data_IF_019072898054
#
_entry.id   IF_019072898054
#
_cell.length_a   1.000
_cell.length_b   1.000
_cell.length_c   1.000
_cell.angle_alpha   90.00
_cell.angle_beta   90.00
_cell.angle_gamma   90.00
#
_symmetry.space_group_name_H-M   'P 1'
#
loop_
_entity.id
_entity.type
_entity.pdbx_description
1 polymer ?
#
# COMPACT_ATOMS: atom_id res chain seq x y z
N UNK A 1 0.66 -28.85 -12.34
CA UNK A 1 0.14 -27.81 -12.33
C UNK A 1 1.32 -26.69 -11.77
N UNK A 2 1.50 -25.44 -12.41
CA UNK A 2 2.60 -24.56 -12.38
C UNK A 2 2.04 -23.95 -11.38
N UNK A 3 3.37 -23.90 -10.34
CA UNK A 3 2.81 -23.25 -9.12
C UNK A 3 3.34 -21.73 -9.41
N UNK A 4 1.83 -21.12 -9.19
CA UNK A 4 2.04 -19.65 -9.41
C UNK A 4 2.87 -18.76 -8.50
N UNK A 5 3.89 -18.09 -8.75
CA UNK A 5 4.66 -17.73 -7.19
C UNK A 5 4.25 -16.60 -6.66
N UNK A 6 4.61 -16.48 -5.59
CA UNK A 6 3.30 -15.15 -5.06
C UNK A 6 4.44 -14.77 -3.90
N UNK A 7 4.07 -13.52 -4.16
CA UNK A 7 5.47 -12.41 -2.87
C UNK A 7 4.78 -12.08 -2.06
N UNK A 8 5.35 -11.96 -0.82
CA UNK A 8 4.47 -11.23 0.46
C UNK A 8 5.53 -10.29 0.38
N UNK A 9 4.79 -8.82 0.80
CA UNK A 9 5.34 -7.82 0.75
C UNK A 9 5.28 -7.06 2.42
N UNK A 10 6.32 -6.69 2.93
CA UNK A 10 5.50 -5.93 4.19
C UNK A 10 6.31 -4.57 3.86
N UNK A 11 4.74 -3.91 3.93
CA UNK A 11 4.55 -2.33 3.82
C UNK A 11 4.67 -1.63 5.13
N UNK A 12 5.52 -0.39 5.78
CA UNK A 12 4.93 0.63 6.56
C UNK A 12 4.80 1.76 5.91
N UNK A 13 3.66 2.30 6.62
CA UNK A 13 3.20 3.68 6.28
C UNK A 13 4.41 4.51 6.98
N UNK A 14 4.87 4.94 6.46
CA UNK A 14 5.78 6.33 6.81
C UNK A 14 5.83 7.28 6.49
N UNK A 15 4.82 8.38 7.53
CA UNK A 15 4.92 9.85 6.89
C UNK A 15 6.05 10.72 6.84
N UNK A 16 6.56 10.54 5.75
CA UNK A 16 7.95 11.38 5.38
C UNK A 16 7.64 12.53 4.06
N UNK A 17 7.08 13.69 4.31
CA UNK A 17 7.18 15.09 3.96
C UNK A 17 8.14 15.72 4.65
N UNK A 18 8.83 15.92 3.03
CA UNK A 18 10.14 17.21 3.62
C UNK A 18 9.50 18.18 3.37
N UNK A 19 9.21 19.34 4.08
CA UNK A 19 8.50 20.42 3.57
C UNK A 19 7.31 20.24 4.50
N UNK A 20 7.21 20.96 6.20
CA UNK A 20 6.42 21.64 6.35
C UNK A 20 4.97 21.15 7.54
N UNK A 21 5.09 19.66 7.77
CA UNK A 21 4.28 19.34 8.95
C UNK A 21 5.36 19.93 10.60
N UNK A 22 5.28 21.25 10.82
CA UNK A 22 5.96 21.33 12.19
C UNK A 22 4.98 21.14 13.14
N UNK A 23 4.23 19.90 13.57
CA UNK A 23 3.85 20.02 14.54
C UNK A 23 3.30 18.01 14.93
N UNK A 24 3.85 17.38 15.86
CA UNK A 24 3.36 16.14 15.97
C UNK A 24 1.87 16.26 16.31
N UNK A 25 1.06 16.78 16.66
CA UNK A 25 -0.25 17.13 17.00
C UNK A 25 -0.93 17.03 15.30
N UNK A 26 -0.43 16.58 14.35
CA UNK A 26 -1.28 17.00 12.72
C UNK A 26 -0.85 15.32 12.30
N UNK A 27 0.06 14.96 12.35
CA UNK A 27 0.23 13.78 12.37
C UNK A 27 -0.50 12.38 12.96
N UNK A 28 -0.72 12.69 14.53
CA UNK A 28 -1.75 11.83 16.00
C UNK A 28 -2.89 12.51 14.96
N UNK A 29 -3.70 13.61 14.89
CA UNK A 29 -5.27 14.02 14.03
C UNK A 29 -5.15 12.78 12.84
N UNK A 30 -4.40 12.99 12.06
CA UNK A 30 -4.29 11.70 10.92
C UNK A 30 -4.70 10.95 11.26
N UNK A 31 -3.91 9.98 11.81
CA UNK A 31 -4.04 8.59 12.93
C UNK A 31 -5.38 8.44 13.16
N UNK A 32 -5.77 9.37 13.63
CA UNK A 32 -6.94 9.28 14.77
C UNK A 32 -8.10 9.09 13.94
N UNK A 33 -7.88 10.37 12.56
CA UNK A 33 -9.14 10.09 11.68
C UNK A 33 -9.24 8.16 11.16
N UNK A 34 -7.97 8.25 10.25
CA UNK A 34 -7.65 6.88 9.89
C UNK A 34 -8.39 5.58 10.80
N UNK A 35 -7.98 5.71 12.06
CA UNK A 35 -8.97 4.85 13.51
C UNK A 35 -10.07 5.00 13.57
N UNK A 36 -10.94 5.97 12.88
CA UNK A 36 -12.43 6.70 13.34
C UNK A 36 -13.24 6.14 11.99
N UNK A 37 -12.33 6.28 10.90
CA UNK A 37 -13.54 6.07 9.99
C UNK A 37 -13.80 4.43 9.40
N UNK A 38 -15.02 4.04 9.21
CA UNK A 38 -15.51 3.00 9.31
C UNK A 38 -15.07 2.20 8.11
N UNK A 39 -14.33 2.88 7.46
CA UNK A 39 -13.78 1.77 6.08
C UNK A 39 -12.63 1.16 6.65
N UNK A 40 -12.70 0.09 5.95
CA UNK A 40 -11.19 -0.80 6.36
C UNK A 40 -9.95 -0.34 5.38
N UNK A 41 -8.70 0.16 6.59
CA UNK A 41 -7.41 0.70 5.60
C UNK A 41 -6.84 -0.21 4.68
N UNK A 42 -7.27 -1.69 4.43
CA UNK A 42 -7.10 -2.54 3.11
C UNK A 42 -7.99 -1.98 2.13
N UNK A 43 -8.70 -1.37 2.42
CA UNK A 43 -9.78 -1.00 1.27
C UNK A 43 -9.34 0.34 0.68
N UNK A 44 -8.48 1.26 1.70
CA UNK A 44 -7.87 2.67 1.39
C UNK A 44 -6.88 2.22 0.78
N UNK A 45 -5.89 2.10 1.06
CA UNK A 45 -4.39 1.24 0.88
C UNK A 45 -4.69 0.31 -0.73
N UNK A 46 -5.88 -0.09 -0.94
CA UNK A 46 -6.22 -0.64 -2.17
C UNK A 46 -6.27 0.21 -3.33
N UNK A 47 -7.27 1.16 -2.66
CA UNK A 47 -7.86 2.30 -3.71
C UNK A 47 -6.59 3.45 -4.19
N UNK A 48 -5.92 3.26 -3.20
CA UNK A 48 -4.95 4.42 -3.51
C UNK A 48 -3.79 3.90 -4.52
N UNK A 49 -3.22 2.64 -4.00
CA UNK A 49 -2.32 1.61 -5.31
C UNK A 49 -3.20 1.53 -6.14
N UNK A 50 -4.37 1.65 -6.80
CA UNK A 50 -5.05 0.91 -7.47
C UNK A 50 -5.02 2.38 -8.52
N UNK A 51 -5.43 3.84 -8.10
CA UNK A 51 -5.29 4.57 -8.51
C UNK A 51 -3.75 5.32 -9.35
N UNK A 52 -2.78 5.06 -8.59
CA UNK A 52 -1.40 5.22 -8.95
C UNK A 52 -1.21 4.06 -9.73
N UNK A 53 -1.33 3.06 -9.92
CA UNK A 53 -1.37 1.69 -10.64
C UNK A 53 -2.37 2.25 -12.36
N UNK A 54 -3.29 3.05 -11.83
CA UNK A 54 -4.14 3.55 -13.50
C UNK A 54 -3.27 5.02 -14.31
N UNK A 55 -2.38 5.60 -13.41
CA UNK A 55 -1.35 6.33 -13.66
C UNK A 55 -0.53 6.30 -14.59
N UNK A 56 0.24 5.06 -13.51
CA UNK A 56 1.46 4.83 -14.44
C UNK A 56 1.48 3.77 -15.29
N UNK A 57 0.19 2.77 -15.39
CA UNK A 57 0.15 1.85 -16.80
C UNK A 57 -0.95 1.57 -17.23
N UNK A 58 -1.84 2.51 -16.97
CA UNK A 58 -2.93 2.61 -17.86
C UNK A 58 -3.95 1.22 -17.11
N UNK A 59 -5.29 1.53 -18.09
CA UNK A 59 -6.09 0.61 -17.30
C UNK A 59 -5.70 -1.17 -17.54
N UNK A 60 -5.41 -1.40 -18.94
CA UNK A 60 -5.00 -2.50 -19.53
C UNK A 60 -4.40 -3.27 -18.06
N UNK A 61 -2.76 -2.82 -17.86
CA UNK A 61 -1.90 -3.41 -17.14
C UNK A 61 -2.52 -2.96 -15.34
N UNK A 62 -3.07 -1.96 -15.69
CA UNK A 62 -4.08 -2.34 -13.88
C UNK A 62 -4.64 -3.36 -14.03
N UNK A 63 -5.53 -3.79 -14.36
CA UNK A 63 -6.26 -5.22 -14.54
C UNK A 63 -5.18 -6.12 -14.29
N UNK A 64 -4.23 -6.59 -15.20
CA UNK A 64 -3.23 -7.46 -14.97
C UNK A 64 -1.95 -7.30 -13.79
N UNK A 65 -2.19 -6.32 -13.41
CA UNK A 65 -1.04 -6.08 -12.13
C UNK A 65 -2.20 -6.52 -10.85
N UNK A 66 -3.36 -6.08 -10.65
CA UNK A 66 -4.21 -6.05 -9.62
C UNK A 66 -4.88 -7.26 -9.47
N UNK A 67 -5.10 -7.96 -10.81
CA UNK A 67 -5.82 -9.37 -10.23
C UNK A 67 -5.15 -10.33 -9.31
N UNK A 68 -4.03 -10.20 -8.53
CA UNK A 68 -3.47 -10.69 -7.57
C UNK A 68 -2.67 -10.12 -6.57
N UNK A 69 -3.26 -8.89 -6.31
CA UNK A 69 -3.23 -7.43 -5.65
C UNK A 69 -4.36 -8.02 -4.46
N UNK A 70 -3.83 -8.33 -3.31
CA UNK A 70 -4.14 -8.64 -1.93
C UNK A 70 -3.42 -8.45 -0.51
N UNK A 71 -4.47 -6.94 -0.06
CA UNK A 71 -3.79 -6.87 1.16
C UNK A 71 -3.78 -7.78 2.24
N UNK A 72 -3.21 -8.44 2.69
CA UNK A 72 -3.66 -9.48 3.50
C UNK A 72 -3.99 -9.22 4.87
N UNK A 73 -2.73 -7.93 5.95
CA UNK A 73 -2.91 -7.44 6.58
C UNK A 73 -2.88 -6.24 7.28
N UNK A 74 -3.35 -5.49 7.92
CA UNK A 74 -3.09 -3.80 8.23
C UNK A 74 -3.21 -3.78 9.85
N UNK A 75 -2.55 -3.17 9.98
CA UNK A 75 -2.19 -2.65 11.68
C UNK A 75 -1.98 -1.40 11.85
N UNK A 76 -2.76 -0.36 11.99
CA UNK A 76 -3.08 1.03 11.70
C UNK A 76 -1.93 1.01 13.04
N UNK A 77 -1.88 0.11 14.29
CA UNK A 77 -1.17 1.11 15.37
C UNK A 77 0.46 1.08 15.57
N UNK A 78 0.73 -0.35 14.64
CA UNK A 78 1.95 -0.38 14.03
C UNK A 78 2.02 0.16 12.50
N UNK A 79 1.76 0.55 11.88
CA UNK A 79 1.40 1.33 10.46
C UNK A 79 2.06 0.85 9.68
N UNK A 80 1.80 -1.18 9.56
CA UNK A 80 2.44 -2.06 8.94
C UNK A 80 0.98 -2.68 8.23
N UNK A 81 1.07 -3.14 7.06
CA UNK A 81 0.45 -3.54 5.81
C UNK A 81 1.40 -5.50 5.42
N UNK A 82 0.63 -5.97 5.04
CA UNK A 82 0.84 -6.96 4.35
C UNK A 82 0.54 -7.07 2.78
N UNK A 83 1.05 -7.05 1.48
CA UNK A 83 0.94 -7.25 0.07
C UNK A 83 1.03 -8.71 -0.13
N UNK A 84 0.14 -9.62 -0.69
CA UNK A 84 0.25 -10.98 -1.30
C UNK A 84 0.36 -10.22 -2.68
N UNK A 85 1.36 -10.09 -3.61
CA UNK A 85 1.03 -9.75 -5.11
C UNK A 85 1.81 -10.97 -6.06
N UNK A 86 1.74 -10.80 -7.15
CA UNK A 86 2.74 -11.91 -8.20
C UNK A 86 3.82 -10.73 -8.50
N UNK A 87 5.14 -11.68 -8.65
CA UNK A 87 5.86 -11.06 -8.78
C UNK A 87 6.24 -9.80 -10.15
N UNK A 88 5.35 -9.74 -11.07
CA UNK A 88 4.84 -8.48 -11.97
C UNK A 88 4.13 -7.53 -11.33
N UNK A 89 3.43 -7.53 -10.50
CA UNK A 89 2.98 -6.92 -9.55
C UNK A 89 3.89 -6.00 -8.81
N UNK A 90 5.09 -6.08 -8.51
CA UNK A 90 6.16 -5.67 -7.62
C UNK A 90 6.73 -4.67 -7.64
N UNK A 91 6.20 -4.17 -8.84
CA UNK A 91 6.74 -2.96 -9.64
C UNK A 91 6.20 -2.06 -9.27
N UNK A 92 4.97 -1.83 -8.96
CA UNK A 92 4.09 -1.01 -8.44
C UNK A 92 4.17 -0.80 -6.91
N UNK A 93 4.83 -1.46 -6.42
CA UNK A 93 5.22 -1.92 -5.07
C UNK A 93 6.55 -0.73 -4.96
N UNK A 94 7.39 -0.76 -6.04
CA UNK A 94 8.51 0.25 -6.04
C UNK A 94 8.26 1.43 -5.70
N UNK A 95 6.83 1.62 -7.34
CA UNK A 95 6.98 3.26 -7.92
C UNK A 95 5.75 3.72 -6.48
N UNK A 96 4.81 2.71 -5.74
CA UNK A 96 4.37 3.95 -4.83
C UNK A 96 5.12 4.27 -3.52
N UNK A 97 5.68 5.22 -3.92
CA UNK A 97 6.41 5.71 -2.77
C UNK A 97 6.20 5.21 -1.03
N UNK A 98 6.31 4.04 -0.84
CA UNK A 98 6.78 3.31 0.13
C UNK A 98 7.99 2.23 0.54
N UNK A 99 8.93 4.15 0.87
CA UNK A 99 10.42 3.14 1.50
C UNK A 99 10.99 2.16 1.73
N UNK A 100 10.40 1.36 2.43
CA UNK A 100 10.67 0.38 2.76
C UNK A 100 9.54 -1.18 2.30
N UNK A 101 9.83 -1.55 1.44
CA UNK A 101 9.09 -3.13 1.33
C UNK A 101 10.32 -3.88 1.19
N UNK A 102 10.05 -4.91 2.36
CA UNK A 102 11.14 -5.77 2.94
C UNK A 102 10.17 -7.31 2.06
N UNK A 103 11.25 -7.72 0.59
CA UNK A 103 10.79 -8.40 0.28
C UNK A 103 10.93 -9.55 0.95
N UNK A 104 10.13 -10.74 1.61
CA UNK A 104 10.23 -11.87 2.07
C UNK A 104 9.58 -12.90 1.12
#
# INVERSE_FOLDING_TARGET
>A
MVKKDSIWILCRFDYFDKENFANNNEQNKILKILQNVNIPLSSIIKEEYEKKGLILFGEIFKSIIFSRFQIIFTNIKFRIFIIRASNVSTIICKHVHLKKCILY
#
